data_IF_219673617506
#
_entry.id   IF_219673617506
#
_cell.length_a   1.000
_cell.length_b   1.000
_cell.length_c   1.000
_cell.angle_alpha   90.00
_cell.angle_beta   90.00
_cell.angle_gamma   90.00
#
_symmetry.space_group_name_H-M   'P 1'
#
loop_
_entity.id
_entity.type
_entity.pdbx_description
1 polymer ?
#
# COMPACT_ATOMS: atom_id res chain seq x y z
N UNK A 1 -18.48 0.66 11.84
CA UNK A 1 -19.37 -0.33 12.29
C UNK A 1 -18.82 -1.65 13.06
N UNK A 2 -19.12 -2.80 13.22
CA UNK A 2 -18.64 -4.06 14.42
C UNK A 2 -18.03 -4.98 13.06
N UNK A 3 -17.93 -4.49 12.04
CA UNK A 3 -18.09 -5.77 11.05
C UNK A 3 -16.14 -5.51 10.50
N UNK A 4 -16.16 -3.91 9.99
CA UNK A 4 -14.60 -3.30 10.05
C UNK A 4 -13.88 -3.42 10.94
N UNK A 5 -14.44 -3.61 12.62
CA UNK A 5 -13.28 -3.83 13.67
C UNK A 5 -13.12 -5.49 13.52
N UNK A 6 -13.86 -6.18 13.23
CA UNK A 6 -13.85 -7.15 13.01
C UNK A 6 -12.88 -7.64 12.03
N UNK A 7 -12.84 -7.40 11.25
CA UNK A 7 -11.30 -7.21 10.01
C UNK A 7 -10.49 -6.70 10.10
N UNK A 8 -10.21 -5.70 10.77
CA UNK A 8 -8.92 -5.42 11.40
C UNK A 8 -8.41 -6.29 12.31
N UNK A 9 -9.54 -6.37 13.84
CA UNK A 9 -9.14 -7.59 14.33
C UNK A 9 -8.17 -9.13 13.76
N UNK A 10 -8.78 -9.63 12.88
CA UNK A 10 -8.28 -11.15 12.10
C UNK A 10 -7.23 -10.66 11.31
N UNK A 11 -7.14 -9.67 10.49
CA UNK A 11 -5.55 -9.51 9.71
C UNK A 11 -4.49 -8.50 10.04
N UNK A 12 -4.89 -8.18 11.54
CA UNK A 12 -3.99 -7.28 11.92
C UNK A 12 -3.27 -6.50 11.49
N UNK A 13 -3.99 -5.44 11.15
CA UNK A 13 -3.70 -4.24 10.21
C UNK A 13 -2.64 -3.41 11.34
N UNK A 14 -1.65 -2.89 10.48
CA UNK A 14 -0.14 -2.13 10.82
C UNK A 14 -0.64 -0.38 10.81
N UNK A 15 -1.12 0.46 12.17
CA UNK A 15 -1.31 1.32 11.78
C UNK A 15 0.08 2.90 11.65
N UNK A 16 0.59 3.51 11.12
CA UNK A 16 1.87 4.39 10.90
C UNK A 16 0.92 5.78 10.23
N UNK A 17 2.08 6.86 10.89
CA UNK A 17 1.81 8.00 10.56
C UNK A 17 2.80 8.45 9.11
N UNK A 18 2.27 9.61 8.24
CA UNK A 18 2.76 9.83 7.22
C UNK A 18 2.53 11.49 7.16
N UNK A 19 3.34 12.14 6.29
CA UNK A 19 3.19 13.45 6.73
C UNK A 19 1.93 13.59 5.39
N UNK A 20 1.23 12.93 5.21
CA UNK A 20 -0.41 12.96 4.52
C UNK A 20 -1.46 12.91 5.61
N UNK A 21 -1.27 12.03 6.47
CA UNK A 21 -2.09 11.68 7.76
C UNK A 21 -1.91 9.94 7.67
N UNK A 22 -2.45 9.45 8.27
CA UNK A 22 -2.69 8.29 8.75
C UNK A 22 -2.68 7.09 7.60
N UNK A 23 -1.74 6.12 7.85
CA UNK A 23 -1.58 4.93 7.34
C UNK A 23 -2.02 3.65 7.76
N UNK A 24 -2.30 2.63 6.72
CA UNK A 24 -2.51 1.04 7.63
C UNK A 24 -1.83 0.40 6.73
N UNK A 25 -1.15 -0.88 7.13
CA UNK A 25 -0.67 -2.08 6.46
C UNK A 25 -1.40 -3.61 6.77
N UNK A 26 -1.34 -4.37 5.82
CA UNK A 26 -1.88 -5.37 5.84
C UNK A 26 -0.92 -6.49 5.06
N UNK A 27 -1.08 -7.41 5.39
CA UNK A 27 -0.19 -9.03 4.84
C UNK A 27 -1.85 -9.87 4.91
N UNK A 28 -2.79 -9.91 3.49
CA UNK A 28 -4.11 -9.92 3.32
C UNK A 28 -4.40 -10.73 1.77
N UNK A 29 -4.53 -11.68 1.78
CA UNK A 29 -4.92 -11.95 0.19
C UNK A 29 -6.38 -11.27 -0.44
N UNK A 30 -6.85 -10.63 1.52
CA UNK A 30 -8.31 -10.10 0.80
C UNK A 30 -7.74 -8.59 0.17
N UNK A 31 -8.08 -8.29 -0.75
CA UNK A 31 -8.26 -7.15 -1.39
C UNK A 31 -9.01 -5.63 -0.67
N UNK A 32 -10.28 -6.44 -0.40
CA UNK A 32 -11.65 -5.41 0.13
C UNK A 32 -10.48 -4.90 1.56
N UNK A 33 -9.65 -4.89 2.02
CA UNK A 33 -9.16 -4.18 3.18
C UNK A 33 -9.34 -2.93 2.57
N UNK A 34 -8.06 -2.38 1.24
CA UNK A 34 -8.39 -1.09 0.51
C UNK A 34 -9.28 -0.20 0.72
N UNK A 35 -10.49 -0.87 0.50
CA UNK A 35 -11.61 0.05 0.14
C UNK A 35 -12.58 0.55 1.57
N UNK A 36 -12.08 -0.46 2.62
CA UNK A 36 -12.23 -0.74 3.94
C UNK A 36 -11.30 0.55 4.66
N UNK A 37 -10.38 0.47 4.77
CA UNK A 37 -9.41 1.30 5.50
C UNK A 37 -9.79 2.84 4.99
N UNK A 38 -9.96 3.11 3.49
CA UNK A 38 -9.96 4.32 2.98
C UNK A 38 -11.59 4.95 3.18
N UNK A 39 -12.42 3.93 3.36
CA UNK A 39 -13.35 4.32 4.35
C UNK A 39 -13.32 4.84 5.36
N UNK A 40 -12.91 4.63 6.19
CA UNK A 40 -12.31 4.22 7.80
C UNK A 40 -11.22 6.03 7.63
N UNK A 41 -11.33 6.38 6.56
CA UNK A 41 -10.01 7.67 6.56
C UNK A 41 -8.57 7.54 6.69
N UNK A 42 -8.16 6.33 6.25
CA UNK A 42 -6.59 5.96 5.83
C UNK A 42 -6.48 6.59 4.76
N UNK A 43 -5.18 7.46 4.71
CA UNK A 43 -4.58 7.76 3.79
C UNK A 43 -3.99 7.26 2.91
N UNK A 44 -2.98 6.32 3.52
CA UNK A 44 -2.12 5.71 2.37
C UNK A 44 -3.01 4.33 3.30
N UNK A 45 -2.76 3.36 2.29
CA UNK A 45 -3.23 1.99 2.68
C UNK A 45 -2.18 0.89 1.97
N UNK A 46 -1.59 0.04 2.19
CA UNK A 46 -1.06 -1.25 1.97
C UNK A 46 -1.07 -2.25 1.69
N UNK A 47 -1.19 -3.48 1.02
CA UNK A 47 -1.78 -4.32 1.07
C UNK A 47 -0.67 -5.52 0.49
N UNK A 48 0.15 -6.12 1.26
CA UNK A 48 1.19 -7.27 1.10
C UNK A 48 0.27 -8.50 0.71
N UNK A 49 0.50 -9.20 -0.35
CA UNK A 49 -0.14 -10.57 -0.49
C UNK A 49 0.93 -11.69 -0.46
N UNK A 50 0.39 -12.51 1.12
CA UNK A 50 1.37 -13.16 1.73
C UNK A 50 2.11 -14.06 0.87
N UNK A 51 1.16 -15.19 -0.38
CA UNK A 51 1.26 -15.85 -0.52
C UNK A 51 2.32 -15.81 -2.11
N UNK A 52 2.20 -14.49 -2.93
CA UNK A 52 2.34 -14.08 -3.96
C UNK A 52 3.21 -13.51 -3.28
N UNK A 53 3.49 -12.42 -2.64
CA UNK A 53 4.29 -11.39 -2.21
C UNK A 53 3.92 -10.23 -3.04
N UNK A 54 3.03 -10.01 -4.25
CA UNK A 54 2.48 -9.13 -4.01
C UNK A 54 1.98 -7.68 -3.49
N UNK A 55 2.35 -6.42 -3.62
CA UNK A 55 2.14 -5.41 -3.52
C UNK A 55 1.43 -4.45 -4.07
N UNK A 56 0.45 -4.07 -3.19
CA UNK A 56 -0.29 -2.63 -3.52
C UNK A 56 -0.72 -1.69 -2.75
N UNK A 57 -0.29 -0.51 -3.28
CA UNK A 57 -0.27 0.80 -1.98
C UNK A 57 -1.24 1.90 -2.95
N UNK A 58 -2.53 2.33 -2.17
CA UNK A 58 -3.18 3.53 -2.58
C UNK A 58 -3.22 4.62 -1.36
N UNK A 59 -3.58 5.67 -2.26
CA UNK A 59 -3.51 6.72 -1.47
C UNK A 59 -5.10 7.43 -1.97
N UNK A 60 -5.57 8.33 -1.36
CA UNK A 60 -6.95 8.93 -1.33
C UNK A 60 -6.92 10.09 -2.32
N UNK A 61 -7.89 9.89 -3.44
CA UNK A 61 -8.06 11.02 -4.29
C UNK A 61 -7.60 12.06 -3.58
N UNK A 62 -7.16 13.29 -4.76
CA UNK A 62 -6.59 14.12 -4.09
C UNK A 62 -7.83 15.61 -3.73
N UNK A 63 -7.91 15.79 -2.60
CA UNK A 63 -8.65 17.11 -1.84
C UNK A 63 -8.26 18.10 -1.62
N UNK A 64 -8.58 18.70 -1.07
CA UNK A 64 -8.47 20.41 -0.47
C UNK A 64 -8.15 20.29 1.21
N UNK A 65 -8.08 18.41 1.78
CA UNK A 65 -7.00 17.76 2.64
C UNK A 65 -6.28 17.19 2.36
N UNK A 66 -5.98 16.52 1.30
CA UNK A 66 -5.02 15.26 1.01
C UNK A 66 -4.47 15.40 -0.45
N UNK A 67 -3.16 15.69 -0.63
CA UNK A 67 -2.85 15.45 -2.07
C UNK A 67 -1.40 14.66 -1.99
N UNK A 68 -1.84 13.15 -1.61
CA UNK A 68 -0.52 12.45 -1.88
C UNK A 68 -0.39 12.16 -2.86
N UNK A 69 1.48 11.98 -3.38
CA UNK A 69 2.20 11.77 -5.01
C UNK A 69 3.18 10.58 -4.14
N UNK A 70 2.68 9.38 -4.94
CA UNK A 70 3.16 8.04 -4.66
C UNK A 70 4.49 8.35 -5.89
N UNK A 71 5.43 9.26 -5.64
CA UNK A 71 6.30 8.90 -6.93
C UNK A 71 7.41 8.99 -6.15
N UNK A 72 7.92 9.42 -4.75
CA UNK A 72 9.05 9.47 -4.10
C UNK A 72 9.28 8.29 -3.44
N UNK A 73 7.90 7.79 -3.61
CA UNK A 73 7.87 6.16 -2.84
C UNK A 73 7.92 5.43 -3.82
N UNK A 74 8.04 5.41 -5.12
CA UNK A 74 8.34 4.47 -6.09
C UNK A 74 9.39 4.53 -6.32
N UNK A 75 10.24 5.98 -6.36
CA UNK A 75 11.82 5.89 -6.60
C UNK A 75 12.14 5.78 -5.33
N UNK A 76 12.14 5.10 -4.01
CA UNK A 76 12.70 5.03 -3.19
C UNK A 76 12.25 3.25 -3.33
N UNK A 77 11.45 2.62 -3.22
CA UNK A 77 11.45 1.05 -3.91
C UNK A 77 11.93 0.91 -4.98
N UNK A 78 12.31 1.27 -5.92
CA UNK A 78 12.75 0.75 -6.76
C UNK A 78 14.32 0.85 -6.31
N UNK A 79 14.87 1.73 -5.69
CA UNK A 79 16.12 1.59 -5.24
C UNK A 79 16.72 0.24 -4.23
N UNK A 80 15.29 0.22 -3.37
CA UNK A 80 15.81 -0.98 -2.75
C UNK A 80 15.62 -2.20 -3.34
N UNK A 81 14.85 -2.55 -4.25
CA UNK A 81 14.08 -3.61 -5.21
C UNK A 81 14.20 -3.30 -6.42
N UNK A 82 15.37 -2.87 -7.44
CA UNK A 82 15.37 -2.81 -8.80
C UNK A 82 14.77 -3.79 -10.08
N UNK A 83 15.07 -5.11 -9.02
CA UNK A 83 14.70 -6.48 -9.83
C UNK A 83 13.21 -6.69 -9.88
N UNK A 84 12.49 -6.15 -8.94
CA UNK A 84 11.00 -6.10 -8.49
C UNK A 84 10.23 -5.32 -9.67
N UNK A 85 8.88 -5.93 -10.38
CA UNK A 85 7.94 -4.46 -11.52
C UNK A 85 7.57 -4.23 -10.56
N UNK A 86 7.86 -3.04 -10.39
CA UNK A 86 7.37 -1.62 -9.85
C UNK A 86 6.43 -0.86 -11.04
N UNK A 87 5.44 -0.39 -10.52
CA UNK A 87 4.37 0.28 -11.39
C UNK A 87 3.78 1.72 -10.68
N UNK A 88 4.43 2.52 -11.68
CA UNK A 88 3.22 3.89 -10.89
C UNK A 88 2.34 3.77 -11.80
N UNK A 89 0.77 4.39 -11.13
CA UNK A 89 -0.02 4.51 -11.85
C UNK A 89 0.05 6.62 -12.37
N UNK A 90 -0.30 6.57 -13.26
CA UNK A 90 -0.13 8.00 -14.30
C UNK A 90 -0.43 9.16 -13.00
N UNK A 91 -1.90 8.75 -12.39
CA UNK A 91 -2.41 9.68 -11.57
C UNK A 91 -1.61 10.36 -9.96
N UNK A 92 -1.06 8.81 -10.09
CA UNK A 92 -0.05 9.11 -8.87
C UNK A 92 -0.46 8.46 -7.59
N UNK A 93 -1.83 7.78 -7.79
CA UNK A 93 -2.57 8.04 -6.34
C UNK A 93 -2.51 6.02 -6.17
N UNK A 94 -1.70 5.13 -7.23
CA UNK A 94 -2.27 3.81 -6.85
C UNK A 94 -0.40 3.29 -7.25
N UNK A 95 0.22 2.37 -6.65
CA UNK A 95 1.70 2.07 -6.70
C UNK A 95 1.60 0.61 -6.74
N UNK A 96 2.11 -0.43 -7.82
CA UNK A 96 1.52 -1.43 -7.87
C UNK A 96 3.16 -2.29 -7.89
N UNK A 97 3.24 -3.66 -6.93
CA UNK A 97 4.37 -4.52 -7.23
C UNK A 97 3.52 -6.15 -8.01
N UNK A 98 3.44 -5.34 -9.25
CA UNK A 98 2.59 -6.73 -10.24
C UNK A 98 1.14 -7.02 -10.01
N UNK A 99 0.73 -7.38 -10.75
CA UNK A 99 -0.49 -7.85 -11.07
C UNK A 99 -1.13 -9.52 -11.49
N UNK A 100 -2.06 -9.84 -11.02
CA UNK A 100 -2.46 -11.16 -11.64
C UNK A 100 -2.65 -11.18 -13.48
N UNK A 101 -2.52 -9.96 -14.31
CA UNK A 101 -2.61 -10.00 -15.62
C UNK A 101 -1.48 -10.01 -16.25
N UNK A 102 -0.21 -9.88 -14.81
CA UNK A 102 1.47 -9.66 -15.80
C UNK A 102 2.11 -11.28 -14.97
N UNK A 103 1.83 -12.15 -15.46
CA UNK A 103 2.25 -13.37 -15.82
C UNK A 103 4.19 -12.89 -15.67
N UNK A 104 4.72 -12.19 -15.76
CA UNK A 104 6.28 -11.86 -16.00
C UNK A 104 6.51 -11.43 -15.00
N UNK A 105 5.87 -10.82 -14.45
CA UNK A 105 6.28 -9.66 -13.11
C UNK A 105 7.08 -10.43 -12.04
N UNK A 106 8.06 -9.71 -11.53
CA UNK A 106 9.03 -10.12 -10.60
C UNK A 106 8.02 -9.56 -9.00
N UNK A 107 7.80 -10.73 -8.40
CA UNK A 107 6.96 -9.81 -7.16
C UNK A 107 8.55 -9.11 -6.04
N UNK A 108 8.18 -8.44 -5.10
CA UNK A 108 9.11 -7.54 -4.69
C UNK A 108 9.69 -8.16 -3.34
N UNK A 109 10.93 -8.49 -2.69
CA UNK A 109 11.48 -9.18 -1.74
C UNK A 109 11.43 -8.67 -0.21
N UNK A 110 10.88 -7.33 -0.53
CA UNK A 110 10.42 -6.31 0.77
C UNK A 110 9.60 -7.07 1.52
N UNK A 111 9.77 -6.62 2.69
CA UNK A 111 8.47 -7.34 3.91
C UNK A 111 7.58 -5.62 3.66
N UNK A 112 6.49 -6.29 4.54
CA UNK A 112 5.15 -5.27 4.73
C UNK A 112 6.32 -3.75 5.78
N UNK A 113 7.09 -4.76 6.49
CA UNK A 113 7.88 -3.55 7.51
C UNK A 113 8.60 -2.55 6.86
N UNK A 114 9.20 -2.53 5.78
CA UNK A 114 10.39 -2.22 4.97
C UNK A 114 9.22 -1.51 4.26
N UNK A 115 8.43 -1.65 3.58
CA UNK A 115 7.39 -1.05 3.03
C UNK A 115 7.04 0.61 4.03
N UNK A 116 6.68 0.17 5.06
CA UNK A 116 6.22 0.51 5.99
C UNK A 116 6.94 2.09 6.34
N UNK A 117 8.28 1.57 6.50
CA UNK A 117 9.40 2.12 6.87
C UNK A 117 9.56 3.52 6.14
N UNK A 118 9.35 3.53 4.46
CA UNK A 118 9.70 4.13 3.38
C UNK A 118 8.13 4.57 3.89
N UNK A 119 7.24 4.42 3.62
CA UNK A 119 5.78 5.60 3.54
C UNK A 119 6.16 6.76 4.50
N UNK A 120 6.77 6.26 6.10
CA UNK A 120 6.87 6.96 7.42
C UNK A 120 7.97 7.93 6.67
N UNK A 121 8.52 7.66 5.77
CA UNK A 121 9.98 8.77 5.50
C UNK A 121 9.59 9.84 4.45
N UNK A 122 9.01 9.61 3.38
CA UNK A 122 8.38 10.15 2.17
C UNK A 122 7.17 10.82 2.74
#
# INVERSE_FOLDING_TARGET
>A
GNMDQTVWNTINGRIFETRYGKGIGFETINDTVIKLAQKMGYVLVVRKDPRKGYVRIKTLPKSDKVDADLTLVYEQLKKMDPEATWFLHVGKKMLLNGTAKNPKMIPTKLKLDDIIKVLEKV
#
